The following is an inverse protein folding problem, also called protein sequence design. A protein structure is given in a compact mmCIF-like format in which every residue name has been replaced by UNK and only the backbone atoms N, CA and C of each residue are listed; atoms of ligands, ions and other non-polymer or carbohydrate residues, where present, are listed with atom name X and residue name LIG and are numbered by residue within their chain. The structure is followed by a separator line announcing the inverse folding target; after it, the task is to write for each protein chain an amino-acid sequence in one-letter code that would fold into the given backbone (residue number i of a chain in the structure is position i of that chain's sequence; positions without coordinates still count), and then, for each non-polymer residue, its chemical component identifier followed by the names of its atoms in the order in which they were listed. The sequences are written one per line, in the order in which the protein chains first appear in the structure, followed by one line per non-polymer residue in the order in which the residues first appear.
data_IF_501173871556
#
_entry.id   IF_501173871556
#
_cell.length_a   1.000
_cell.length_b   1.000
_cell.length_c   1.000
_cell.angle_alpha   90.00
_cell.angle_beta   90.00
_cell.angle_gamma   90.00
#
_symmetry.space_group_name_H-M   'P 1'
#
loop_
_entity.id
_entity.type
_entity.pdbx_description
1 polymer ?
#
# COMPACT_ATOMS: atom_id res chain seq x y z
N UNK A 1 24.49 -2.38 4.84
CA UNK A 1 23.72 -2.42 5.61
C UNK A 1 22.79 -1.13 4.92
N UNK A 2 21.72 -0.84 4.22
CA UNK A 2 21.68 0.16 3.49
C UNK A 2 20.72 1.24 4.36
N UNK A 3 21.43 2.47 4.79
CA UNK A 3 20.75 3.09 6.18
C UNK A 3 19.50 3.89 5.51
N UNK A 4 18.20 3.53 5.08
CA UNK A 4 17.04 4.00 4.72
C UNK A 4 16.50 4.98 5.67
N UNK A 5 16.33 5.99 4.74
CA UNK A 5 15.05 7.06 5.75
C UNK A 5 13.54 6.73 6.01
N UNK A 6 12.99 7.27 6.60
CA UNK A 6 11.81 6.72 7.18
C UNK A 6 11.19 7.21 5.36
N UNK A 7 11.03 7.80 4.67
CA UNK A 7 10.79 8.15 3.04
C UNK A 7 11.07 7.44 2.35
N UNK A 8 12.16 6.96 2.29
CA UNK A 8 12.39 5.77 1.76
C UNK A 8 11.78 4.20 1.91
N UNK A 9 12.07 4.10 2.95
CA UNK A 9 11.15 3.15 3.99
C UNK A 9 9.57 2.67 3.12
N UNK A 10 9.12 4.16 3.82
CA UNK A 10 7.56 3.89 3.47
C UNK A 10 7.28 4.24 1.99
N UNK A 11 7.88 4.78 0.78
CA UNK A 11 7.91 4.30 -0.84
C UNK A 11 8.32 3.20 -1.28
N UNK A 12 9.00 2.35 -0.69
CA UNK A 12 9.06 1.13 -0.70
C UNK A 12 7.75 0.23 -0.55
N UNK A 13 7.01 0.58 0.22
CA UNK A 13 5.74 -0.18 0.80
C UNK A 13 4.65 0.70 0.11
N UNK A 14 4.63 1.85 -0.07
CA UNK A 14 3.21 2.37 -0.74
C UNK A 14 3.53 2.65 -2.02
N UNK A 15 4.49 2.44 -2.76
CA UNK A 15 4.42 3.00 -4.13
C UNK A 15 4.47 1.07 -4.67
N UNK A 16 4.80 0.27 -4.07
CA UNK A 16 4.61 -1.41 -4.57
C UNK A 16 3.48 -1.82 -5.02
N UNK A 17 3.19 -1.92 -6.36
CA UNK A 17 2.28 -2.64 -7.34
C UNK A 17 1.20 -1.39 -7.51
N UNK A 18 1.54 0.13 -7.35
CA UNK A 18 0.97 1.36 -7.88
C UNK A 18 1.83 1.12 -9.72
N UNK A 19 0.65 1.60 -10.34
CA UNK A 19 1.16 2.07 -11.56
C UNK A 19 1.74 3.39 -12.14
N UNK A 20 2.96 2.66 -12.13
CA UNK A 20 4.08 3.95 -12.52
C UNK A 20 3.40 4.87 -13.34
N UNK A 21 2.66 4.89 -14.82
CA UNK A 21 2.49 5.29 -15.47
C UNK A 21 1.19 6.41 -15.66
N UNK A 22 -0.07 6.32 -14.63
CA UNK A 22 -0.99 6.83 -14.31
C UNK A 22 -1.29 7.23 -13.03
N UNK A 23 -1.14 8.34 -13.00
CA UNK A 23 -1.56 8.78 -11.69
C UNK A 23 -3.07 8.68 -10.81
N UNK A 24 -3.57 7.57 -10.53
CA UNK A 24 -4.83 6.89 -9.53
C UNK A 24 -4.88 8.09 -8.03
N UNK A 25 -5.78 7.65 -8.19
CA UNK A 25 -5.88 8.34 -5.84
C UNK A 25 -5.04 7.75 -5.29
N UNK A 26 -4.68 6.29 -5.23
CA UNK A 26 -3.92 5.59 -4.61
C UNK A 26 -2.13 6.33 -4.78
N UNK A 27 -2.17 6.38 -5.99
CA UNK A 27 -0.70 7.01 -6.18
C UNK A 27 -0.83 8.44 -5.12
N UNK A 28 -1.74 9.34 -5.63
CA UNK A 28 -1.58 10.66 -5.07
C UNK A 28 -1.66 10.52 -3.69
N UNK A 29 -2.50 9.76 -2.63
CA UNK A 29 -2.24 9.56 -1.85
C UNK A 29 -0.69 8.96 -1.28
N UNK A 30 -0.30 7.65 -1.54
CA UNK A 30 1.18 7.49 -1.19
C UNK A 30 2.30 8.91 -1.35
N UNK A 31 2.49 9.90 -2.86
CA UNK A 31 2.81 10.77 -2.89
C UNK A 31 2.81 11.79 -1.62
N UNK A 32 1.40 11.85 -1.59
CA UNK A 32 1.38 12.63 -0.16
C UNK A 32 1.66 12.74 0.88
N UNK A 33 2.03 11.06 0.88
CA UNK A 33 2.46 10.84 2.51
C UNK A 33 4.00 10.39 2.30
N UNK A 34 4.38 10.19 1.34
CA UNK A 34 6.01 10.66 1.06
C UNK A 34 6.26 11.61 1.57
N UNK A 35 5.88 12.83 0.48
CA UNK A 35 6.50 14.32 1.13
C UNK A 35 6.00 14.60 2.63
N UNK A 36 5.05 14.18 3.46
CA UNK A 36 4.74 13.73 4.71
C UNK A 36 6.08 13.24 5.53
N UNK A 37 6.53 12.20 5.14
CA UNK A 37 7.52 11.49 5.25
C UNK A 37 8.87 11.93 5.47
N UNK A 38 8.96 12.71 4.57
CA UNK A 38 10.35 14.03 4.28
C UNK A 38 10.32 14.75 5.54
N UNK A 39 8.91 15.17 6.08
CA UNK A 39 9.13 16.04 7.13
C UNK A 39 9.10 15.47 9.19
N UNK A 40 8.69 14.07 8.75
CA UNK A 40 8.87 13.19 9.97
C UNK A 40 10.40 13.02 9.87
N UNK A 41 10.94 12.56 8.78
CA UNK A 41 12.65 12.23 8.79
C UNK A 41 13.27 13.28 9.29
N UNK A 42 13.00 14.71 9.29
CA UNK A 42 13.86 15.97 9.52
C UNK A 42 13.30 15.93 11.11
N UNK A 43 12.10 15.83 11.56
CA UNK A 43 11.93 16.11 12.93
C UNK A 43 12.69 14.63 13.63
N UNK A 44 12.18 13.61 13.38
CA UNK A 44 13.23 12.46 14.03
C UNK A 44 14.54 12.99 14.17
N UNK A 45 15.61 13.31 13.10
CA UNK A 45 16.41 13.94 13.87
C UNK A 45 17.10 14.97 14.74
N UNK A 46 16.00 15.85 14.16
CA UNK A 46 16.02 17.05 15.06
C UNK A 46 15.78 16.48 16.39
N UNK A 47 15.10 15.42 16.74
CA UNK A 47 14.35 15.74 17.95
C UNK A 47 15.05 14.16 18.48
N UNK A 48 16.20 13.91 18.35
CA UNK A 48 16.80 11.96 18.67
C UNK A 48 17.83 12.70 19.74
N UNK A 49 18.24 13.33 20.20
CA UNK A 49 19.00 14.25 21.44
C UNK A 49 18.06 14.71 22.74
N UNK A 50 16.54 14.81 22.38
CA UNK A 50 15.82 16.06 22.95
C UNK A 50 14.99 14.94 23.43
N UNK A 51 14.55 15.25 25.21
CA UNK A 51 13.69 14.99 25.79
C UNK A 51 12.63 14.61 25.43
N UNK A 52 11.47 14.84 25.86
CA UNK A 52 9.99 14.55 25.38
C UNK A 52 10.09 15.86 26.76
N UNK A 53 10.08 16.17 27.61
CA UNK A 53 9.74 17.17 28.44
C UNK A 53 10.62 18.73 28.34
N UNK A 54 11.70 18.57 27.39
CA UNK A 54 12.35 19.62 26.56
C UNK A 54 11.40 20.77 26.14
N UNK A 55 11.10 22.40 26.36
CA UNK A 55 10.51 23.28 25.72
C UNK A 55 11.15 22.69 24.04
N UNK A 56 11.97 22.84 23.33
CA UNK A 56 12.23 22.57 22.56
C UNK A 56 11.37 21.28 21.68
N UNK A 57 11.30 20.24 21.81
CA UNK A 57 11.12 19.39 21.73
C UNK A 57 9.70 19.52 21.26
N UNK A 58 8.73 19.88 22.39
CA UNK A 58 7.14 20.45 22.89
C UNK A 58 7.31 21.64 21.31
N UNK A 59 8.02 22.54 21.06
CA UNK A 59 7.88 23.60 19.99
C UNK A 59 8.37 22.88 18.94
N UNK A 60 8.94 21.60 19.09
CA UNK A 60 9.21 21.23 17.59
C UNK A 60 7.82 20.14 16.99
N UNK A 61 7.07 19.63 17.89
CA UNK A 61 5.87 18.88 17.51
C UNK A 61 4.73 19.96 17.70
N UNK A 62 4.43 21.07 18.10
CA UNK A 62 3.13 21.80 17.91
C UNK A 62 3.49 22.60 16.58
N UNK A 63 4.39 22.57 15.71
CA UNK A 63 4.81 22.75 14.78
C UNK A 63 4.75 21.61 13.46
N UNK A 64 5.31 20.69 13.78
CA UNK A 64 5.17 19.04 13.30
C UNK A 64 3.77 19.36 12.65
N UNK A 65 2.34 19.74 12.96
CA UNK A 65 1.11 19.65 12.65
C UNK A 65 1.28 20.59 11.12
N UNK A 66 1.36 21.10 11.35
CA UNK A 66 1.43 22.55 10.74
C UNK A 66 2.21 22.21 8.80
N UNK A 67 3.45 21.87 8.90
CA UNK A 67 4.57 20.92 8.38
C UNK A 67 4.11 19.73 7.81
N UNK A 68 3.25 19.20 8.16
CA UNK A 68 2.70 17.69 7.49
C UNK A 68 1.26 18.34 7.17
N UNK A 69 0.95 19.11 6.95
CA UNK A 69 -0.07 19.85 6.22
C UNK A 69 -0.13 20.64 4.70
N UNK A 70 1.49 21.39 5.10
CA UNK A 70 1.99 22.04 4.06
C UNK A 70 2.03 20.53 3.34
N UNK A 71 3.23 19.99 3.50
CA UNK A 71 3.67 18.63 2.87
C UNK A 71 3.03 18.11 1.81
N UNK A 72 1.46 17.89 2.69
CA UNK A 72 0.38 17.36 1.90
C UNK A 72 -0.51 18.16 0.23
N UNK A 73 -0.43 19.22 0.52
CA UNK A 73 -0.64 20.75 -0.19
C UNK A 73 0.25 20.71 -1.67
N UNK A 74 0.78 19.45 -2.12
CA UNK A 74 1.39 19.29 -3.34
C UNK A 74 0.97 19.81 -4.71
N UNK A 75 1.39 20.66 -5.48
CA UNK A 75 1.39 21.02 -6.84
C UNK A 75 1.73 19.44 -7.45
N UNK A 76 0.82 19.37 -9.18
CA UNK A 76 0.76 18.78 -9.48
C UNK A 76 2.51 18.89 -10.30
N UNK A 77 3.36 19.18 -10.46
CA UNK A 77 4.50 19.69 -11.12
C UNK A 77 5.51 18.77 -9.98
N UNK A 78 4.82 19.76 -8.33
CA UNK A 78 6.15 18.80 -7.21
C UNK A 78 6.20 17.44 -6.91
N UNK A 79 4.45 17.18 -7.12
CA UNK A 79 4.30 15.68 -7.12
C UNK A 79 5.17 15.07 -7.89
N UNK A 80 5.06 15.27 -9.11
CA UNK A 80 5.86 14.19 -9.82
C UNK A 80 7.34 14.58 -10.27
N UNK A 81 7.97 15.63 -9.97
CA UNK A 81 9.27 15.73 -9.48
C UNK A 81 9.55 14.72 -8.25
N UNK A 82 8.90 15.03 -7.53
CA UNK A 82 8.98 13.95 -5.72
C UNK A 82 9.00 12.77 -6.49
N UNK A 83 8.19 12.45 -6.73
CA UNK A 83 7.93 10.66 -7.39
C UNK A 83 8.98 10.28 -8.35
N UNK A 84 9.44 11.34 -9.29
CA UNK A 84 10.55 10.63 -10.07
C UNK A 84 12.13 10.74 -9.19
N UNK A 85 12.15 11.89 -8.21
CA UNK A 85 12.90 11.83 -7.10
C UNK A 85 13.22 10.79 -6.34
N UNK A 86 12.10 10.29 -5.54
CA UNK A 86 12.35 8.92 -4.89
C UNK A 86 12.27 8.00 -5.51
N UNK A 87 11.87 7.66 -7.09
CA UNK A 87 11.93 6.24 -7.68
C UNK A 87 13.37 6.43 -7.89
N UNK A 88 14.09 7.30 -8.56
CA UNK A 88 15.52 7.64 -9.26
C UNK A 88 16.30 6.71 -8.31
N UNK A 89 15.75 7.38 -6.87
CA UNK A 89 17.22 7.04 -5.67
C UNK A 89 16.87 5.57 -5.28
N UNK A 90 15.70 5.40 -5.17
CA UNK A 90 15.59 3.60 -5.21
C UNK A 90 16.06 3.18 -5.56
N UNK A 91 15.95 3.36 -7.14
CA UNK A 91 16.08 2.42 -8.45
C UNK A 91 17.78 2.75 -8.59
N UNK A 92 18.52 3.25 -8.19
CA UNK A 92 20.00 3.44 -7.83
C UNK A 92 20.33 2.52 -6.89
N UNK A 93 19.50 2.35 -5.54
CA UNK A 93 19.98 1.60 -4.70
C UNK A 93 19.66 0.18 -5.12
N UNK A 94 18.89 0.09 -6.45
CA UNK A 94 18.70 -1.61 -6.80
C UNK A 94 16.82 -1.94 -6.21
N UNK A 95 16.52 -1.27 -5.22
CA UNK A 95 15.58 -1.42 -4.16
C UNK A 95 14.40 -1.50 -4.86
N UNK A 96 14.22 -0.52 -6.13
CA UNK A 96 12.48 -0.47 -7.06
C UNK A 96 12.94 -0.31 -8.08
N UNK A 97 11.87 -1.49 -9.01
CA UNK A 97 12.26 -1.31 -10.67
C UNK A 97 10.81 -1.01 -10.90
N UNK A 98 10.67 -0.77 -12.57
CA UNK A 98 9.32 -0.33 -13.21
C UNK A 98 8.98 -2.30 -13.57
N UNK A 99 7.94 -2.99 -13.59
CA UNK A 99 7.72 -4.22 -13.72
C UNK A 99 5.98 -3.95 -14.92
N UNK A 100 5.62 -5.01 -15.56
CA UNK A 100 4.70 -5.35 -16.14
C UNK A 100 3.27 -5.59 -15.33
N UNK A 101 2.66 -4.75 -15.00
CA UNK A 101 1.67 -4.62 -14.32
C UNK A 101 1.13 -5.82 -14.13
N UNK A 102 0.24 -6.45 -13.01
CA UNK A 102 -0.65 -7.92 -13.27
C UNK A 102 -1.80 -7.59 -13.77
N UNK A 103 -2.36 -6.52 -14.32
CA UNK A 103 -3.55 -5.80 -15.01
C UNK A 103 -3.13 -6.45 -16.64
N UNK A 104 -1.96 -6.34 -16.96
CA UNK A 104 -1.58 -7.01 -18.47
C UNK A 104 -1.90 -8.66 -18.26
N UNK A 105 -2.03 -9.22 -17.44
CA UNK A 105 -2.07 -10.92 -18.09
C UNK A 105 -3.79 -10.57 -17.82
N UNK A 106 -4.64 -9.39 -17.64
CA UNK A 106 -5.97 -9.44 -17.89
C UNK A 106 -6.19 -9.85 -19.15
N UNK A 107 -7.22 -10.52 -19.76
CA UNK A 107 -7.46 -11.37 -20.85
C UNK A 107 -8.02 -9.72 -21.41
N UNK A 108 -8.93 -8.71 -21.18
CA UNK A 108 -9.22 -7.45 -21.62
C UNK A 108 -8.63 -6.74 -22.38
N UNK A 109 -7.36 -6.63 -21.14
CA UNK A 109 -6.22 -5.35 -21.62
C UNK A 109 -5.09 -6.27 -22.44
N UNK A 110 -4.92 -7.55 -21.86
CA UNK A 110 -3.46 -7.79 -23.23
C UNK A 110 -4.22 -7.95 -24.61
N UNK A 111 -5.40 -8.02 -24.90
CA UNK A 111 -5.98 -7.56 -26.31
C UNK A 111 -5.78 -6.04 -26.91
N UNK A 112 -5.52 -4.94 -25.70
CA UNK A 112 -5.47 -3.81 -26.38
C UNK A 112 -3.93 -3.51 -26.20
N UNK A 113 -3.22 -4.18 -26.26
CA UNK A 113 -1.88 -3.53 -26.90
C UNK A 113 -0.53 -2.81 -26.07
N UNK A 114 -1.31 -2.32 -25.09
CA UNK A 114 -0.98 -1.13 -24.12
C UNK A 114 -0.25 -1.88 -22.76
N UNK A 115 1.38 -1.41 -22.71
CA UNK A 115 1.92 -1.97 -22.00
C UNK A 115 1.83 -1.16 -20.30
N UNK A 116 1.33 -1.61 -19.79
CA UNK A 116 0.46 -0.96 -17.85
C UNK A 116 2.38 -0.89 -17.40
N UNK A 117 2.82 -0.23 -16.88
CA UNK A 117 4.01 -0.30 -15.79
C UNK A 117 3.53 0.28 -14.51
N UNK A 118 3.69 -1.07 -12.74
CA UNK A 118 3.69 -1.11 -12.03
C UNK A 118 5.12 -1.07 -11.36
N UNK A 119 5.49 0.01 -10.36
CA UNK A 119 6.33 0.28 -9.29
C UNK A 119 6.57 -1.71 -8.58
N UNK A 120 7.48 -2.32 -8.44
CA UNK A 120 8.00 -3.37 -7.91
C UNK A 120 9.37 -2.87 -7.15
N UNK A 121 9.09 -3.37 -6.14
CA UNK A 121 10.02 -3.14 -5.02
C UNK A 121 10.79 -4.60 -5.01
N UNK A 122 12.10 -4.74 -4.30
CA UNK A 122 12.93 -5.42 -4.07
C UNK A 122 11.96 -6.29 -2.91
N UNK A 123 12.39 -7.89 -3.06
CA UNK A 123 11.00 -8.83 -2.31
C UNK A 123 11.80 -9.04 -0.97
N UNK A 124 13.23 -9.12 -0.72
CA UNK A 124 13.55 -8.84 0.49
C UNK A 124 13.16 -7.67 1.13
N UNK A 125 14.01 -6.81 0.58
CA UNK A 125 13.30 -5.25 1.39
C UNK A 125 12.37 -4.99 1.97
N UNK A 126 11.05 -5.35 0.70
CA UNK A 126 10.00 -5.25 1.33
C UNK A 126 9.55 -6.18 2.08
N UNK A 127 9.61 -7.59 2.39
CA UNK A 127 9.72 -8.25 3.33
C UNK A 127 9.74 -7.49 4.91
N UNK A 128 11.49 -7.58 4.89
CA UNK A 128 11.83 -6.89 5.83
C UNK A 128 11.19 -6.07 6.47
N UNK A 129 11.11 -5.01 5.83
CA UNK A 129 10.49 -3.50 6.12
C UNK A 129 8.78 -3.62 6.68
N UNK A 130 8.25 -4.71 6.13
CA UNK A 130 6.75 -5.02 6.51
C UNK A 130 6.98 -5.99 7.60
N UNK A 131 7.40 -7.30 7.80
CA UNK A 131 8.10 -7.81 8.47
C UNK A 131 8.25 -7.09 9.91
N UNK A 132 9.53 -6.23 10.25
CA UNK A 132 10.00 -5.20 11.31
C UNK A 132 9.02 -4.64 11.64
N UNK A 133 7.88 -3.88 10.85
CA UNK A 133 6.74 -2.89 10.97
C UNK A 133 5.83 -3.62 11.96
N UNK A 134 5.45 -4.70 11.49
CA UNK A 134 4.62 -6.16 11.75
C UNK A 134 5.27 -6.47 13.34
N UNK A 135 6.22 -6.55 13.23
CA UNK A 135 6.55 -7.35 14.70
C UNK A 135 6.71 -6.43 15.82
N UNK A 136 7.25 -5.00 15.26
CA UNK A 136 7.29 -3.94 16.43
C UNK A 136 5.55 -3.53 16.88
N UNK A 137 4.57 -3.54 15.95
CA UNK A 137 3.35 -3.03 16.23
C UNK A 137 2.46 -3.98 16.93
N UNK A 138 3.03 -5.58 16.83
CA UNK A 138 2.19 -6.59 17.34
C UNK A 138 2.59 -7.30 18.82
N UNK A 139 4.34 -7.05 18.75
CA UNK A 139 4.41 -7.35 19.89
C UNK A 139 4.17 -6.43 21.12
N UNK A 140 4.77 -7.25 22.42
CA UNK A 140 4.32 -6.40 23.56
C UNK A 140 5.65 -5.60 23.94
N UNK A 141 5.84 -3.95 24.31
CA UNK A 141 6.81 -3.54 24.84
C UNK A 141 6.76 -1.97 24.40
N UNK A 142 7.56 -1.29 24.29
CA UNK A 142 7.45 0.21 23.64
C UNK A 142 7.83 0.40 22.31
N UNK A 143 7.23 1.37 21.27
CA UNK A 143 7.56 1.45 20.13
C UNK A 143 8.33 2.56 19.77
N UNK A 144 9.09 1.93 18.70
CA UNK A 144 10.23 3.53 18.43
C UNK A 144 9.33 4.29 17.72
N UNK A 145 9.99 5.53 17.84
CA UNK A 145 9.10 6.45 17.13
C UNK A 145 9.03 6.92 15.48
N UNK A 146 10.25 6.29 15.52
CA UNK A 146 9.75 6.08 13.64
C UNK A 146 9.09 4.86 13.24
N UNK A 147 8.32 3.97 13.89
CA UNK A 147 7.22 3.07 14.04
C UNK A 147 5.84 3.63 13.97
N UNK A 148 5.79 4.31 14.89
CA UNK A 148 4.45 5.19 15.09
C UNK A 148 4.70 6.19 14.19
N UNK A 149 5.64 7.14 13.32
CA UNK A 149 5.85 7.78 12.11
C UNK A 149 5.01 6.74 11.07
N UNK A 150 5.68 5.85 11.10
CA UNK A 150 5.07 4.89 9.56
C UNK A 150 4.15 4.38 9.85
N UNK A 151 3.54 4.00 10.92
CA UNK A 151 1.99 3.68 11.06
C UNK A 151 0.89 4.71 10.89
N UNK A 152 1.51 6.20 11.15
CA UNK A 152 0.86 7.51 10.53
C UNK A 152 0.36 7.51 9.33
N UNK A 153 2.00 7.38 8.70
CA UNK A 153 1.91 7.20 6.90
C UNK A 153 1.21 5.89 6.47
N UNK A 154 1.47 5.18 7.13
CA UNK A 154 -0.12 3.90 6.59
C UNK A 154 -1.22 4.29 6.61
N UNK A 155 -1.49 4.67 7.49
CA UNK A 155 -3.17 5.13 8.09
C UNK A 155 -3.47 6.09 6.79
N UNK A 156 -2.78 7.26 6.89
CA UNK A 156 -2.85 8.59 5.64
C UNK A 156 -2.82 8.15 4.45
N UNK A 157 -2.08 7.21 3.68
CA UNK A 157 -2.04 6.40 2.63
C UNK A 157 -3.38 5.42 2.59
N UNK A 158 -3.90 4.77 3.37
CA UNK A 158 -4.65 3.46 3.28
C UNK A 158 -3.64 2.56 3.06
N UNK A 159 -2.44 2.19 2.87
CA UNK A 159 -1.69 1.20 3.23
C UNK A 159 -2.13 0.45 4.14
N UNK A 160 -2.22 0.41 5.24
CA UNK A 160 -2.82 -0.28 6.50
C UNK A 160 -3.89 -1.25 6.13
N UNK A 161 -4.63 -1.28 5.28
CA UNK A 161 -5.26 -1.74 4.57
C UNK A 161 -4.73 -3.23 4.03
N UNK A 162 -3.55 -3.00 3.51
CA UNK A 162 -3.31 -4.04 2.49
C UNK A 162 -1.78 -4.50 3.24
N UNK A 163 -0.99 -4.13 4.00
CA UNK A 163 -0.42 -4.90 4.98
C UNK A 163 -0.94 -5.86 6.24
N UNK A 164 -1.93 -5.46 7.00
CA UNK A 164 -2.29 -5.99 7.95
C UNK A 164 -4.09 -6.90 8.12
N UNK A 165 -4.15 -8.37 8.19
CA UNK A 165 -5.14 -8.98 8.37
C UNK A 165 -6.58 -8.15 9.46
N UNK A 166 -7.46 -8.55 8.76
CA UNK A 166 -8.45 -7.91 9.86
C UNK A 166 -8.62 -8.32 11.31
N UNK A 167 -8.06 -9.23 11.38
CA UNK A 167 -7.49 -9.52 13.18
C UNK A 167 -6.59 -8.77 13.65
N UNK A 168 -5.69 -8.78 12.54
CA UNK A 168 -4.34 -7.44 13.22
C UNK A 168 -4.97 -6.12 13.38
N UNK A 169 -6.14 -6.01 12.41
CA UNK A 169 -6.45 -4.44 12.70
C UNK A 169 -7.12 -4.43 13.58
N UNK A 170 -7.84 -5.47 14.32
CA UNK A 170 -8.53 -5.36 15.19
C UNK A 170 -7.64 -5.10 16.62
N UNK A 171 -6.66 -5.55 16.54
CA UNK A 171 -5.34 -5.73 17.64
C UNK A 171 -4.72 -4.76 17.74
N UNK A 172 -4.23 -3.78 16.83
CA UNK A 172 -3.87 -2.62 16.37
C UNK A 172 -4.64 -1.44 16.44
N UNK A 173 -6.06 -1.57 16.41
CA UNK A 173 -6.83 -0.55 17.18
C UNK A 173 -6.63 -0.53 18.08
N UNK A 174 -6.66 -1.44 19.41
CA UNK A 174 -6.43 -1.47 20.57
C UNK A 174 -5.05 -1.06 21.02
N UNK A 175 -3.85 -1.28 20.46
CA UNK A 175 -2.54 -0.90 20.70
C UNK A 175 -2.54 0.47 20.08
N UNK A 176 -3.29 1.56 18.73
CA UNK A 176 -3.10 2.39 18.24
C UNK A 176 -3.64 3.49 19.88
N UNK A 177 -4.66 2.89 19.77
CA UNK A 177 -5.11 4.27 21.50
C UNK A 177 -4.42 3.97 22.40
N UNK A 178 -3.50 2.93 23.31
CA UNK A 178 -2.41 2.57 24.07
C UNK A 178 -1.56 3.83 23.59
N UNK A 179 -1.04 3.84 22.38
CA UNK A 179 0.03 4.58 22.09
C UNK A 179 -0.51 6.21 21.87
N UNK A 180 -1.77 6.12 21.90
CA UNK A 180 -2.52 7.70 21.76
C UNK A 180 -2.71 7.88 23.31
N UNK A 181 -2.32 7.46 24.20
CA UNK A 181 -2.70 7.91 25.56
C UNK A 181 -1.16 7.83 26.47
N UNK A 182 -0.23 7.16 25.73
CA UNK A 182 0.98 7.28 26.11
C UNK A 182 2.42 7.68 25.48
N UNK A 183 2.42 8.12 23.99
CA UNK A 183 3.10 9.21 23.67
C UNK A 183 2.82 10.27 23.36
N UNK A 184 3.57 11.43 23.61
CA UNK A 184 3.14 12.71 23.01
C UNK A 184 3.32 12.86 21.61
N UNK A 185 4.11 11.97 20.72
CA UNK A 185 4.11 12.28 19.18
C UNK A 185 3.03 11.16 18.55
N UNK A 186 2.64 10.28 19.64
CA UNK A 186 1.50 9.61 18.79
C UNK A 186 0.28 10.27 18.98
N UNK A 187 0.02 10.61 20.08
CA UNK A 187 -1.18 11.77 20.02
C UNK A 187 -1.06 13.23 18.99
N UNK A 188 0.06 13.92 19.06
CA UNK A 188 -0.19 14.60 17.84
C UNK A 188 -0.16 14.39 16.89
N UNK A 189 0.58 13.39 16.38
CA UNK A 189 0.42 12.49 14.95
C UNK A 189 -0.97 12.11 14.73
N UNK A 190 -1.93 11.30 15.47
CA UNK A 190 -2.85 10.63 15.50
C UNK A 190 -3.86 11.60 14.85
N UNK A 191 -3.73 12.82 15.63
CA UNK A 191 -4.51 13.87 15.64
C UNK A 191 -4.49 14.81 14.04
N UNK A 192 -4.02 14.57 13.67
CA UNK A 192 -3.61 15.10 12.41
C UNK A 192 -3.80 13.93 11.37
N UNK A 193 -4.79 15.03 10.35
CA UNK A 193 -5.58 14.02 9.07
C UNK A 193 -4.65 15.47 7.99
N UNK A 194 -4.33 14.54 6.99
CA UNK A 194 -3.62 15.29 5.47
C UNK A 194 -4.65 14.79 4.56
N UNK A 195 -5.91 14.48 4.52
CA UNK A 195 -6.49 13.87 3.14
C UNK A 195 -6.75 15.00 2.32
N UNK A 196 -6.98 14.97 1.18
CA UNK A 196 -7.70 16.10 0.47
C UNK A 196 -9.18 15.53 0.31
N UNK A 197 -9.67 16.94 0.69
CA UNK A 197 -11.24 16.89 0.56
C UNK A 197 -11.86 16.47 -0.73
N UNK A 198 -11.14 16.97 -1.95
CA UNK A 198 -11.21 17.50 -3.33
C UNK A 198 -11.30 15.74 -3.77
N UNK A 199 -10.72 14.86 -3.16
CA UNK A 199 -11.15 13.15 -3.76
C UNK A 199 -12.40 12.76 -3.30
N UNK A 200 -13.15 13.64 -2.66
CA UNK A 200 -14.82 12.92 -1.47
C UNK A 200 -15.73 13.42 -3.47
N UNK A 201 -15.13 14.00 -4.51
CA UNK A 201 -15.73 13.83 -5.86
C UNK A 201 -16.11 12.76 -6.22
N UNK A 202 -15.23 11.89 -6.33
CA UNK A 202 -15.35 10.14 -6.69
C UNK A 202 -16.08 9.14 -5.61
N UNK A 203 -16.57 10.03 -4.62
CA UNK A 203 -17.47 9.31 -3.68
C UNK A 203 -19.38 9.41 -4.11
N UNK A 204 -19.35 10.84 -4.55
CA UNK A 204 -20.56 10.91 -5.63
C UNK A 204 -22.11 9.78 -5.16
N UNK A 205 -21.11 8.80 -5.95
CA UNK A 205 -21.71 7.40 -6.71
C UNK A 205 -22.56 6.58 -5.39
N UNK A 206 -22.47 6.44 -3.98
CA UNK A 206 -22.05 5.93 -2.74
C UNK A 206 -23.18 6.13 -1.70
N UNK A 207 -23.60 7.00 -2.15
CA UNK A 207 -24.45 8.55 -1.00
C UNK A 207 -25.39 7.02 -0.53
N UNK A 208 -26.09 5.97 -0.92
CA UNK A 208 -27.14 5.38 -0.33
C UNK A 208 -26.98 4.15 0.55
N UNK A 209 -25.71 4.17 1.48
CA UNK A 209 -25.79 3.32 2.95
C UNK A 209 -25.21 4.50 3.63
N UNK A 210 -25.90 4.51 4.59
CA UNK A 210 -26.25 5.76 6.34
C UNK A 210 -24.98 5.38 7.07
N UNK A 211 -24.46 4.34 7.30
CA UNK A 211 -24.33 3.38 8.20
C UNK A 211 -22.24 3.65 8.06
N UNK A 212 -21.77 4.05 7.58
CA UNK A 212 -20.92 4.18 7.21
C UNK A 212 -19.26 5.20 7.61
N UNK A 213 -19.81 6.09 8.98
CA UNK A 213 -20.05 7.06 9.52
C UNK A 213 -20.11 6.89 10.77
N UNK A 214 -18.99 6.62 11.95
CA UNK A 214 -18.29 6.58 12.93
C UNK A 214 -17.35 5.25 13.40
N UNK A 215 -16.05 5.59 13.41
CA UNK A 215 -15.42 4.57 14.36
C UNK A 215 -14.37 5.67 14.61
N UNK A 216 -13.62 5.64 15.68
CA UNK A 216 -13.13 6.49 16.46
C UNK A 216 -11.44 6.57 15.59
N UNK A 217 -11.02 5.90 14.98
CA UNK A 217 -10.01 5.49 13.71
C UNK A 217 -10.61 6.37 12.57
N UNK A 218 -11.25 6.93 12.40
CA UNK A 218 -11.68 8.50 11.16
C UNK A 218 -12.07 7.51 9.82
N UNK A 219 -12.15 6.35 10.30
CA UNK A 219 -12.57 5.46 8.71
C UNK A 219 -13.79 5.80 8.37
N UNK A 220 -13.72 6.74 7.88
CA UNK A 220 -15.01 7.47 6.43
C UNK A 220 -14.94 6.91 4.94
N UNK A 221 -15.73 7.07 4.24
CA UNK A 221 -16.28 6.59 3.13
C UNK A 221 -15.09 6.82 2.22
N UNK A 222 -13.82 7.75 2.05
CA UNK A 222 -12.80 8.72 1.61
C UNK A 222 -11.56 7.57 1.77
N UNK A 223 -11.51 6.60 2.67
CA UNK A 223 -10.41 5.63 2.95
C UNK A 223 -10.19 4.26 1.78
N UNK A 224 -11.52 4.28 1.37
CA UNK A 224 -12.17 3.19 0.92
C UNK A 224 -11.57 3.19 -0.84
N UNK A 225 -11.49 4.56 -1.33
CA UNK A 225 -11.71 4.61 -3.19
C UNK A 225 -9.93 4.36 -3.18
N UNK A 226 -8.86 4.98 -2.60
CA UNK A 226 -7.60 4.03 -2.52
C UNK A 226 -7.31 2.94 -2.13
N UNK A 227 -7.80 2.17 -1.42
CA UNK A 227 -8.03 0.64 -0.79
C UNK A 227 -8.63 -0.10 -2.55
N UNK A 228 -9.67 0.21 -2.63
CA UNK A 228 -10.29 -0.35 -3.86
C UNK A 228 -9.29 -0.80 -5.50
N UNK A 229 -8.83 0.89 -5.43
CA UNK A 229 -8.30 0.85 -6.56
C UNK A 229 -6.88 0.04 -6.14
N UNK A 230 -6.24 -0.33 -5.50
CA UNK A 230 -4.64 -1.63 -4.89
C UNK A 230 -5.12 -2.48 -4.92
N UNK A 231 -7.05 -2.93 -4.07
CA UNK A 231 -7.43 -4.36 -5.35
C UNK A 231 -8.01 -4.47 -5.95
N UNK A 232 -7.31 -4.48 -7.70
CA UNK A 232 -7.94 -4.81 -8.18
C UNK A 232 -7.64 -6.73 -8.88
N UNK A 233 -9.17 -6.82 -9.04
CA UNK A 233 -9.21 -8.36 -9.32
C UNK A 233 -8.89 -8.40 -10.84
N UNK A 234 -7.91 -9.31 -10.99
CA UNK A 234 -7.17 -9.74 -12.18
C UNK A 234 -7.45 -10.84 -13.12
N UNK A 235 -8.33 -10.67 -13.94
CA UNK A 235 -8.51 -12.48 -14.79
C UNK A 235 -7.87 -12.73 -15.52
N UNK A 236 -7.65 -14.09 -15.39
CA UNK A 236 -6.28 -14.87 -16.15
C UNK A 236 -6.93 -16.03 -16.90
N UNK A 237 -6.93 -16.14 -18.01
CA UNK A 237 -7.86 -16.73 -18.60
C UNK A 237 -6.77 -18.50 -18.50
N UNK A 238 -7.30 -18.70 -18.67
CA UNK A 238 -6.88 -20.76 -18.91
C UNK A 238 -6.43 -20.73 -20.44
N UNK A 239 -5.69 -21.65 -20.98
CA UNK A 239 -5.59 -21.53 -22.60
C UNK A 239 -6.65 -22.87 -23.13
N UNK A 240 -6.15 -24.03 -22.37
CA UNK A 240 -7.46 -25.17 -22.37
C UNK A 240 -8.92 -24.79 -22.27
N UNK A 241 -9.78 -25.10 -22.78
CA UNK A 241 -11.32 -25.15 -22.29
C UNK A 241 -11.39 -26.74 -21.69
N UNK A 242 -11.57 -26.41 -20.06
CA UNK A 242 -11.82 -27.28 -19.28
C UNK A 242 -10.56 -27.63 -18.53
N UNK A 243 -9.08 -27.73 -18.27
CA UNK A 243 -8.02 -27.90 -17.40
C UNK A 243 -8.81 -28.17 -16.04
N UNK A 244 -8.02 -29.33 -15.16
CA UNK A 244 -8.41 -30.11 -14.45
C UNK A 244 -7.27 -28.55 -13.41
N UNK A 245 -7.32 -28.57 -11.86
CA UNK A 245 -7.00 -27.69 -10.92
C UNK A 245 -5.23 -27.72 -11.01
N UNK A 246 -4.63 -28.35 -11.44
CA UNK A 246 -2.96 -28.58 -11.66
C UNK A 246 -2.72 -27.82 -12.83
N UNK A 247 -3.13 -28.31 -14.15
CA UNK A 247 -2.85 -27.57 -15.23
C UNK A 247 -3.66 -26.13 -15.14
N UNK A 248 -4.29 -25.62 -14.90
CA UNK A 248 -5.02 -24.34 -14.62
C UNK A 248 -3.80 -23.59 -14.18
N UNK A 249 -3.51 -24.50 -12.82
CA UNK A 249 -2.13 -23.21 -12.27
C UNK A 249 -1.13 -22.94 -12.78
N UNK A 250 -0.29 -24.35 -13.40
CA UNK A 250 0.25 -24.18 -14.31
C UNK A 250 0.20 -23.57 -15.60
N UNK A 251 -0.90 -23.01 -15.83
CA UNK A 251 -1.12 -21.91 -17.26
C UNK A 251 -1.38 -20.86 -16.76
N UNK A 252 -1.68 -20.41 -15.50
CA UNK A 252 -1.80 -18.84 -14.64
C UNK A 252 -0.01 -18.93 -14.63
N UNK A 253 0.25 -19.36 -13.51
CA UNK A 253 2.18 -19.50 -13.77
C UNK A 253 2.74 -19.00 -14.42
N UNK A 254 2.81 -19.76 -15.52
CA UNK A 254 3.27 -19.62 -17.30
C UNK A 254 3.02 -18.09 -17.57
N UNK A 255 1.85 -17.62 -17.27
CA UNK A 255 1.40 -16.05 -18.12
C UNK A 255 2.01 -15.41 -17.38
N UNK A 256 2.05 -15.34 -15.98
CA UNK A 256 2.56 -14.09 -14.66
C UNK A 256 4.02 -14.37 -15.24
N UNK A 257 4.49 -15.15 -15.45
CA UNK A 257 6.46 -15.43 -16.04
C UNK A 257 6.36 -15.09 -17.10
N UNK A 258 5.51 -15.01 -18.22
CA UNK A 258 6.08 -14.62 -19.40
C UNK A 258 5.87 -13.41 -19.58
N UNK A 259 5.09 -12.63 -18.61
CA UNK A 259 4.43 -10.98 -18.46
C UNK A 259 5.98 -10.38 -17.60
N UNK A 260 6.93 -11.03 -16.82
CA UNK A 260 8.05 -11.15 -16.21
C UNK A 260 7.98 -10.67 -14.27
N UNK A 261 6.14 -11.03 -13.75
CA UNK A 261 6.43 -11.55 -12.50
C UNK A 261 7.03 -12.70 -11.59
N UNK A 262 7.73 -12.48 -10.50
CA UNK A 262 7.80 -13.78 -9.97
C UNK A 262 6.74 -14.29 -8.81
N UNK A 263 6.30 -15.51 -9.09
CA UNK A 263 5.68 -16.35 -8.83
C UNK A 263 6.31 -17.84 -8.08
N UNK A 264 5.67 -16.92 -6.24
CA UNK A 264 5.97 -18.64 -5.80
C UNK A 264 4.29 -19.46 -5.21
N UNK A 265 4.48 -20.81 -4.86
CA UNK A 265 3.09 -21.29 -5.00
C UNK A 265 3.28 -21.44 -3.19
N UNK A 266 2.79 -21.05 -2.48
CA UNK A 266 2.44 -20.58 -0.99
C UNK A 266 1.76 -22.04 -0.38
N UNK A 267 0.69 -22.33 -1.47
CA UNK A 267 -0.56 -23.68 -0.88
C UNK A 267 -1.43 -24.14 -2.45
N UNK A 268 -0.87 -25.25 -2.62
CA UNK A 268 -2.00 -25.87 -3.89
C UNK A 268 -3.52 -26.03 -3.18
N UNK A 269 -4.16 -26.21 -4.38
CA UNK A 269 -5.41 -27.03 -4.04
C UNK A 269 -6.20 -26.52 -4.99
N UNK A 270 -7.78 -26.44 -4.18
CA UNK A 270 -8.86 -26.03 -5.70
C UNK A 270 -8.91 -24.85 -5.84
N UNK A 271 -8.59 -23.61 -4.50
CA UNK A 271 -8.13 -22.45 -4.17
C UNK A 271 -6.71 -22.29 -4.13
N UNK A 272 -5.84 -21.96 -5.10
CA UNK A 272 -4.53 -22.29 -4.92
C UNK A 272 -4.21 -20.62 -4.23
N UNK A 273 -2.95 -20.64 -3.62
CA UNK A 273 -2.45 -19.50 -2.97
C UNK A 273 -0.89 -18.94 -3.54
N UNK A 274 -1.05 -18.10 -4.08
CA UNK A 274 0.29 -17.34 -5.18
C UNK A 274 0.97 -16.39 -4.25
N UNK A 275 2.16 -16.40 -4.18
CA UNK A 275 2.77 -15.15 -3.91
C UNK A 275 3.11 -14.53 -6.05
N UNK A 276 3.09 -13.34 -5.48
CA UNK A 276 3.07 -12.81 -7.09
C UNK A 276 3.74 -11.80 -6.78
N UNK A 277 5.40 -11.43 -6.95
CA UNK A 277 5.97 -10.49 -6.73
C UNK A 277 6.11 -10.51 -4.83
N UNK A 278 5.60 -9.34 -4.50
CA UNK A 278 5.30 -8.54 -2.87
C UNK A 278 4.15 -8.90 -2.15
N UNK A 279 3.34 -9.82 -3.11
CA UNK A 279 1.91 -9.80 -2.95
C UNK A 279 1.13 -10.80 -2.68
N UNK A 280 0.39 -11.40 -1.95
CA UNK A 280 -0.32 -12.77 -2.12
C UNK A 280 -1.60 -12.46 -2.68
N UNK A 281 -2.13 -13.99 -3.23
CA UNK A 281 -3.34 -13.81 -4.30
C UNK A 281 -3.93 -14.99 -4.19
N UNK A 282 -4.97 -15.21 -3.56
CA UNK A 282 -5.97 -16.12 -3.98
C UNK A 282 -6.34 -17.06 -5.97
N UNK A 283 -5.83 -17.75 -6.01
CA UNK A 283 -6.49 -18.01 -7.28
C UNK A 283 -7.77 -18.64 -7.76
N UNK A 284 -8.88 -17.81 -7.63
CA UNK A 284 -10.19 -18.41 -7.59
C UNK A 284 -10.65 -18.97 -9.24
N UNK A 285 -11.04 -20.03 -9.15
CA UNK A 285 -11.59 -21.07 -10.47
C UNK A 285 -12.78 -19.86 -10.74
N UNK A 286 -12.76 -19.58 -12.08
CA UNK A 286 -13.52 -18.77 -12.61
C UNK A 286 -13.89 -18.87 -13.56
N UNK A 287 -15.42 -18.68 -14.09
CA UNK A 287 -16.18 -18.98 -15.75
C UNK A 287 -16.63 -17.32 -16.12
N UNK A 288 -16.13 -16.90 -16.92
CA UNK A 288 -16.97 -15.36 -17.35
C UNK A 288 -17.42 -16.19 -18.63
N UNK A 289 -18.84 -15.30 -19.21
CA UNK A 289 -19.51 -15.48 -20.54
C UNK A 289 -19.03 -14.33 -21.36
N UNK A 290 -18.03 -14.21 -22.21
CA UNK A 290 -17.92 -13.37 -23.21
C UNK A 290 -18.49 -13.70 -24.70
N UNK A 291 -19.67 -12.41 -24.53
CA UNK A 291 -20.65 -12.65 -25.19
C UNK A 291 -21.36 -14.12 -25.31
N UNK A 292 -21.02 -15.21 -26.61
CA UNK A 292 -21.48 -16.16 -26.05
C UNK A 292 -20.75 -17.77 -26.01
N UNK A 293 -19.37 -17.29 -25.67
CA UNK A 293 -18.12 -18.08 -25.64
C UNK A 293 -17.82 -18.36 -23.93
N UNK A 294 -17.82 -19.55 -23.11
CA UNK A 294 -17.03 -19.70 -22.18
C UNK A 294 -15.52 -19.49 -21.92
N UNK A 295 -15.41 -18.29 -21.26
CA UNK A 295 -14.13 -18.89 -21.18
C UNK A 295 -13.82 -18.45 -19.47
N UNK A 296 -12.54 -19.85 -19.63
CA UNK A 296 -12.45 -20.62 -18.28
C UNK A 296 -10.98 -20.39 -17.80
N UNK A 297 -10.89 -19.77 -16.27
CA UNK A 297 -9.26 -18.84 -15.78
C UNK A 297 -9.23 -18.86 -14.24
N UNK A 298 -8.64 -18.06 -14.22
CA UNK A 298 -8.94 -17.70 -12.76
C UNK A 298 -8.98 -16.25 -12.51
N UNK A 299 -9.35 -16.15 -11.12
CA UNK A 299 -9.93 -14.44 -10.53
C UNK A 299 -8.73 -14.71 -9.21
N UNK A 300 -7.56 -13.31 -9.68
CA UNK A 300 -6.84 -13.23 -8.73
C UNK A 300 -7.73 -12.47 -7.75
N UNK A 301 -7.67 -12.68 -6.80
CA UNK A 301 -7.85 -12.19 -5.12
C UNK A 301 -7.19 -11.98 -4.31
N UNK A 302 -6.73 -10.75 -4.19
CA UNK A 302 -6.06 -10.12 -2.94
C UNK A 302 -6.19 -11.16 -1.73
N UNK A 303 -5.09 -11.57 -1.04
CA UNK A 303 -5.05 -11.87 0.01
C UNK A 303 -3.91 -11.19 0.80
N UNK A 304 -4.35 -10.89 2.28
CA UNK A 304 -3.57 -10.55 3.40
C UNK A 304 -3.30 -11.38 4.39
N UNK A 305 -2.10 -12.10 4.20
CA UNK A 305 -1.70 -13.39 5.56
C UNK A 305 -2.05 -12.75 7.03
#
# INVERSE_FOLDING_TARGET
MTNLSLQDRFSLISLNALNSTRNSTAKKAAIRCISAAGVLDRFLQETEELTEDSDEYRSRLDALSVSLKEAAHLSSSAAKELEHTVYTRLNNLGLMTEASSLVSCDLEFSSAGNKILEYRTDSDEYSRQTESLRAELMEEGNVFDETVCMLWLLRESSCFYDLFSREEQKYLTSRINELYLNSLLAKTLLSVSIHNALDSAALGLFSKKKAIFSTQLGTGVLFQVPFMERSSAVFIESEELYCNAEKRLESVIARLEENGNEVHVIRAGTVPLLQIDNLYYECIPTQHKYYRVPVFGVQLRRYIM
#
